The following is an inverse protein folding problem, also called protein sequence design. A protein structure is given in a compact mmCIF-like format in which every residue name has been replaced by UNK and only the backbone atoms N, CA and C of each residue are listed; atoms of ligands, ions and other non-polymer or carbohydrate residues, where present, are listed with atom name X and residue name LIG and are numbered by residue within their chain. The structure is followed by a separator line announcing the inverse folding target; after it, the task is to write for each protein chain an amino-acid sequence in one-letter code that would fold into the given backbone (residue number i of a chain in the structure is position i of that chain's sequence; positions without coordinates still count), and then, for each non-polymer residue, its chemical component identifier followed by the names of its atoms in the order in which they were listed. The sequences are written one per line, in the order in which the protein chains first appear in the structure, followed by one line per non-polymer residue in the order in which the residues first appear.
data_IF_329079673912
#
_entry.id   IF_329079673912
#
_cell.length_a   1.000
_cell.length_b   1.000
_cell.length_c   1.000
_cell.angle_alpha   90.00
_cell.angle_beta   90.00
_cell.angle_gamma   90.00
#
_symmetry.space_group_name_H-M   'P 1'
#
loop_
_entity.id
_entity.type
_entity.pdbx_description
1 polymer ?
#
# COMPACT_ATOMS: atom_id res chain seq x y z
N UNK A 1 -11.01 6.46 -15.37
CA UNK A 1 -11.53 5.37 -14.78
C UNK A 1 -11.91 5.59 -13.38
N UNK A 2 -12.95 5.58 -12.84
CA UNK A 2 -13.43 5.46 -11.12
C UNK A 2 -13.08 4.30 -10.68
N UNK A 3 -12.45 5.05 -9.42
CA UNK A 3 -11.33 3.91 -8.76
C UNK A 3 -11.92 2.90 -7.81
N UNK A 4 -13.21 2.69 -7.81
CA UNK A 4 -13.88 1.52 -7.77
C UNK A 4 -13.86 0.41 -8.35
N UNK A 5 -14.29 0.72 -9.58
CA UNK A 5 -14.05 -0.28 -10.85
C UNK A 5 -12.38 -0.88 -10.69
N UNK A 6 -11.44 -0.05 -10.65
CA UNK A 6 -9.92 -0.27 -10.51
C UNK A 6 -9.62 -1.02 -9.34
N UNK A 7 -10.05 -0.59 -7.91
CA UNK A 7 -9.74 -1.33 -6.98
C UNK A 7 -10.68 -2.65 -7.13
N UNK A 8 -12.22 -3.05 -7.48
CA UNK A 8 -12.76 -4.62 -7.80
C UNK A 8 -12.01 -5.23 -8.70
N UNK A 9 -11.49 -5.05 -9.31
CA UNK A 9 -10.19 -5.29 -10.62
C UNK A 9 -9.13 -6.06 -10.33
N UNK A 10 -8.32 -5.38 -9.48
CA UNK A 10 -7.64 -5.81 -8.17
C UNK A 10 -7.59 -7.33 -7.26
N UNK A 11 -8.76 -6.31 -6.15
CA UNK A 11 -9.69 -7.23 -5.48
C UNK A 11 -10.23 -8.51 -5.59
N UNK A 12 -10.69 -8.63 -7.04
CA UNK A 12 -11.22 -9.77 -7.33
C UNK A 12 -10.03 -10.62 -8.04
N UNK A 13 -9.09 -9.87 -8.34
CA UNK A 13 -7.95 -10.82 -8.77
C UNK A 13 -7.77 -11.85 -8.15
N UNK A 14 -7.51 -10.89 -7.16
CA UNK A 14 -6.47 -11.37 -5.55
C UNK A 14 -7.11 -12.63 -4.92
N UNK A 15 -8.66 -12.22 -4.69
CA UNK A 15 -9.64 -13.30 -3.89
C UNK A 15 -9.46 -14.24 -4.70
N UNK A 16 -9.66 -14.43 -6.02
CA UNK A 16 -10.07 -15.30 -7.24
C UNK A 16 -8.25 -16.26 -6.71
N UNK A 17 -7.05 -15.66 -6.93
CA UNK A 17 -5.70 -16.15 -7.04
C UNK A 17 -5.94 -16.79 -4.96
N UNK A 18 -5.89 -16.29 -4.18
CA UNK A 18 -5.89 -16.74 -2.82
C UNK A 18 -7.45 -18.21 -2.73
N UNK A 19 -8.31 -17.79 -3.24
CA UNK A 19 -9.31 -19.33 -3.21
C UNK A 19 -8.66 -20.36 -3.76
N UNK A 20 -8.14 -19.92 -5.36
CA UNK A 20 -6.98 -21.05 -6.10
C UNK A 20 -6.10 -21.48 -5.11
N UNK A 21 -5.19 -20.77 -4.23
CA UNK A 21 -4.23 -20.99 -3.86
C UNK A 21 -5.17 -21.85 -2.42
N UNK A 22 -5.64 -21.87 -1.64
CA UNK A 22 -6.69 -22.44 -0.70
C UNK A 22 -6.60 -24.06 -1.33
N UNK A 23 -6.98 -24.46 -2.83
CA UNK A 23 -7.85 -25.25 -3.03
C UNK A 23 -6.32 -26.14 -3.89
N UNK A 24 -5.78 -25.45 -4.25
CA UNK A 24 -4.23 -26.03 -4.48
C UNK A 24 -3.34 -26.72 -3.71
N UNK A 25 -3.29 -26.03 -2.69
CA UNK A 25 -2.01 -26.43 -1.28
C UNK A 25 -2.80 -26.48 -0.07
N UNK A 26 -4.12 -27.72 0.23
CA UNK A 26 -4.44 -27.47 1.42
C UNK A 26 -3.74 -28.39 2.37
N UNK A 27 -2.61 -28.88 2.13
CA UNK A 27 -1.94 -29.69 3.00
C UNK A 27 -0.56 -28.17 3.76
N UNK A 28 -0.55 -27.16 2.94
CA UNK A 28 0.29 -26.29 3.59
C UNK A 28 -0.33 -25.09 3.83
N UNK A 29 -2.02 -24.89 3.60
CA UNK A 29 -2.10 -23.42 4.50
C UNK A 29 -3.61 -24.10 4.53
N UNK A 30 -4.04 -25.19 5.13
CA UNK A 30 -5.51 -25.34 5.55
C UNK A 30 -6.40 -25.85 4.57
N UNK A 31 -7.51 -25.62 5.41
CA UNK A 31 -9.10 -26.11 4.52
C UNK A 31 -9.48 -24.38 4.25
N UNK A 32 -10.35 -23.77 3.61
CA UNK A 32 -11.17 -22.80 3.18
C UNK A 32 -11.57 -22.37 4.50
N UNK A 33 -11.74 -21.52 5.24
CA UNK A 33 -12.73 -20.88 6.32
C UNK A 33 -14.25 -20.00 5.80
N UNK A 34 -15.06 -20.66 5.96
CA UNK A 34 -16.11 -19.99 5.05
C UNK A 34 -17.18 -18.73 5.59
N UNK A 35 -16.52 -18.59 6.93
CA UNK A 35 -16.97 -17.25 7.61
C UNK A 35 -16.02 -15.89 7.88
N UNK A 36 -14.17 -16.67 7.78
CA UNK A 36 -13.70 -15.83 7.19
C UNK A 36 -14.07 -15.48 5.65
N UNK A 37 -14.15 -16.11 4.64
CA UNK A 37 -14.41 -15.79 3.94
C UNK A 37 -16.17 -14.79 3.89
N UNK A 38 -16.95 -15.12 4.66
CA UNK A 38 -18.10 -14.43 3.98
C UNK A 38 -17.53 -12.58 4.65
N UNK A 39 -16.93 -12.59 5.97
CA UNK A 39 -16.29 -11.14 6.46
C UNK A 39 -15.72 -10.79 5.28
N UNK A 40 -14.69 -11.37 4.79
CA UNK A 40 -14.20 -10.73 3.52
C UNK A 40 -15.01 -9.85 2.45
N UNK A 41 -15.62 -10.53 2.22
CA UNK A 41 -16.59 -10.28 1.08
C UNK A 41 -17.71 -9.30 1.58
N UNK A 42 -18.23 -9.42 2.85
CA UNK A 42 -18.75 -7.99 3.66
C UNK A 42 -18.01 -6.73 3.74
N UNK A 43 -17.12 -7.02 4.18
CA UNK A 43 -15.85 -5.81 3.89
C UNK A 43 -15.68 -5.28 2.78
N UNK A 44 -15.39 -5.99 1.79
CA UNK A 44 -15.34 -5.56 0.17
C UNK A 44 -16.59 -4.63 -0.25
N UNK A 45 -17.78 -5.36 0.07
CA UNK A 45 -19.45 -5.11 0.26
C UNK A 45 -19.39 -3.19 0.66
N UNK A 46 -18.84 -3.39 1.92
CA UNK A 46 -18.79 -2.04 2.70
C UNK A 46 -17.68 -1.13 2.08
N UNK A 47 -16.65 -1.46 1.53
CA UNK A 47 -16.20 -0.62 0.90
C UNK A 47 -16.89 0.23 -0.21
N UNK A 48 -17.30 -0.52 -1.06
CA UNK A 48 -17.70 -0.01 -2.08
C UNK A 48 -19.08 0.71 -1.87
N UNK A 49 -20.01 0.13 -0.70
CA UNK A 49 -20.84 1.06 -0.54
C UNK A 49 -20.67 2.50 0.36
N UNK A 50 -19.20 2.28 1.03
CA UNK A 50 -18.79 4.40 1.63
C UNK A 50 -18.53 4.73 0.56
N UNK A 51 -18.13 3.83 -0.70
CA UNK A 51 -17.30 4.61 -1.74
C UNK A 51 -18.86 5.45 -2.44
N UNK A 52 -19.71 4.33 -2.62
CA UNK A 52 -21.16 5.14 -3.26
C UNK A 52 -21.98 6.32 -2.44
N UNK A 53 -21.90 5.82 -0.79
CA UNK A 53 -22.32 6.97 -0.04
C UNK A 53 -21.60 7.77 0.60
N UNK A 54 -20.57 8.26 -0.05
CA UNK A 54 -19.38 9.27 0.34
C UNK A 54 -19.85 10.67 0.08
N UNK A 55 -20.74 10.86 -1.15
CA UNK A 55 -21.29 12.43 -1.51
C UNK A 55 -22.52 12.70 -0.68
N UNK A 56 -23.24 11.98 0.21
CA UNK A 56 -24.35 12.00 1.16
C UNK A 56 -24.17 12.47 2.59
N UNK A 57 -22.79 12.26 3.12
CA UNK A 57 -22.25 12.44 4.00
C UNK A 57 -21.94 13.80 4.59
N UNK A 58 -22.43 14.11 5.71
CA UNK A 58 -21.83 15.63 6.43
C UNK A 58 -19.91 16.02 5.92
N UNK A 59 -19.58 16.81 5.55
CA UNK A 59 -18.58 17.70 5.62
C UNK A 59 -17.16 17.47 6.77
N UNK A 60 -18.04 17.43 7.97
CA UNK A 60 -16.71 17.25 9.03
C UNK A 60 -16.39 16.14 9.25
N UNK A 61 -16.33 15.14 8.22
CA UNK A 61 -15.55 13.78 8.07
C UNK A 61 -14.24 14.11 7.84
N UNK A 62 -14.23 15.33 7.32
CA UNK A 62 -12.55 15.75 6.76
C UNK A 62 -11.85 15.95 8.52
N UNK A 63 -12.31 16.12 9.30
CA UNK A 63 -11.73 16.40 10.57
C UNK A 63 -11.46 15.00 11.13
N UNK A 64 -12.49 13.58 11.05
CA UNK A 64 -11.91 12.62 11.25
C UNK A 64 -10.54 12.28 10.22
N UNK A 65 -10.56 12.38 8.86
CA UNK A 65 -9.46 12.12 8.35
C UNK A 65 -8.17 12.30 8.57
N UNK A 66 -8.02 14.12 9.50
CA UNK A 66 -6.89 14.17 9.79
C UNK A 66 -6.82 13.52 10.92
N UNK A 67 -7.53 13.21 11.54
CA UNK A 67 -7.18 12.78 13.34
C UNK A 67 -6.48 11.49 12.76
N UNK A 68 -7.51 10.54 11.93
CA UNK A 68 -7.14 9.16 11.77
C UNK A 68 -5.48 9.60 10.73
N UNK A 69 -5.27 10.28 10.32
CA UNK A 69 -4.16 9.95 9.10
C UNK A 69 -3.22 10.80 10.21
N UNK A 70 -3.12 11.32 11.30
CA UNK A 70 -2.05 11.98 12.44
C UNK A 70 -1.74 10.88 13.41
N UNK A 71 -2.82 10.24 14.33
CA UNK A 71 -2.95 9.13 15.08
C UNK A 71 -2.09 8.04 14.18
N UNK A 72 -2.34 7.65 13.29
CA UNK A 72 -1.65 6.65 12.23
C UNK A 72 -0.34 6.88 11.87
N UNK A 73 0.09 8.44 11.43
CA UNK A 73 1.36 9.13 11.19
C UNK A 73 2.25 8.54 12.73
N UNK A 74 1.70 9.12 13.55
CA UNK A 74 2.78 8.94 14.87
C UNK A 74 2.65 7.47 15.39
N UNK A 75 1.70 6.42 15.32
CA UNK A 75 1.51 5.02 15.39
C UNK A 75 3.11 4.58 14.68
N UNK A 76 3.73 4.64 13.54
CA UNK A 76 4.35 4.33 12.88
C UNK A 76 5.71 4.88 13.38
N UNK A 77 5.74 5.90 14.22
CA UNK A 77 7.20 6.82 14.68
C UNK A 77 7.92 7.65 13.92
N UNK A 78 8.91 8.11 14.26
CA UNK A 78 9.35 9.42 13.67
C UNK A 78 9.35 9.17 12.09
N UNK A 79 9.46 8.24 11.19
CA UNK A 79 8.91 8.24 9.72
C UNK A 79 7.57 8.45 9.22
N UNK A 80 7.21 7.78 10.52
CA UNK A 80 5.44 8.09 10.17
C UNK A 80 5.17 9.43 10.19
N UNK A 81 6.03 10.27 11.16
CA UNK A 81 5.35 11.79 11.62
C UNK A 81 5.74 12.17 10.36
N UNK A 82 7.07 12.15 10.40
CA UNK A 82 7.80 12.77 8.87
C UNK A 82 6.62 12.86 7.90
N UNK A 83 6.19 11.56 7.60
CA UNK A 83 5.67 11.17 6.08
C UNK A 83 4.23 11.90 6.61
N UNK A 84 3.36 11.72 7.17
CA UNK A 84 2.35 12.60 7.46
C UNK A 84 2.49 14.21 7.51
N UNK A 85 3.64 14.66 8.24
CA UNK A 85 3.78 15.85 8.38
C UNK A 85 4.60 16.44 6.97
N UNK A 86 4.87 15.73 5.69
CA UNK A 86 4.87 16.23 4.48
C UNK A 86 4.09 16.44 3.95
N UNK A 87 3.08 15.21 4.18
CA UNK A 87 2.08 15.56 3.33
C UNK A 87 1.55 16.18 3.93
N UNK A 88 1.36 16.68 4.85
CA UNK A 88 0.30 17.86 5.57
C UNK A 88 0.68 19.31 5.30
N UNK A 89 2.13 19.35 5.57
CA UNK A 89 2.78 20.69 5.29
C UNK A 89 2.80 20.76 3.77
N UNK A 90 3.24 19.91 3.07
CA UNK A 90 3.41 19.81 1.93
C UNK A 90 1.99 20.02 1.20
N UNK A 91 1.02 19.36 1.64
CA UNK A 91 -0.66 19.69 0.90
C UNK A 91 -0.88 21.36 1.27
N UNK A 92 -0.28 21.70 2.60
CA UNK A 92 -0.78 23.21 3.03
C UNK A 92 -0.22 24.03 2.19
N UNK A 93 1.46 23.69 1.69
CA UNK A 93 2.20 24.52 0.81
C UNK A 93 1.98 24.66 -0.62
N UNK A 94 1.43 23.26 -1.43
CA UNK A 94 0.73 23.31 -2.66
C UNK A 94 -0.08 24.35 -2.41
N UNK A 95 -0.98 24.67 -1.72
CA UNK A 95 -2.32 25.06 -1.44
C UNK A 95 -2.00 26.48 -1.41
N UNK A 96 -1.06 27.31 -0.93
CA UNK A 96 -0.82 28.49 -0.57
C UNK A 96 0.52 29.09 -1.67
N UNK A 97 0.96 28.76 -2.16
CA UNK A 97 2.13 29.77 -2.39
C UNK A 97 2.23 29.14 -3.96
N UNK A 98 0.92 29.40 -5.25
CA UNK A 98 0.90 29.00 -6.50
C UNK A 98 1.79 28.30 -7.18
N UNK A 99 2.66 27.32 -6.84
CA UNK A 99 3.10 26.98 -8.20
C UNK A 99 4.98 26.72 -8.32
N UNK A 100 5.99 27.80 -7.38
CA UNK A 100 6.97 28.18 -8.15
C UNK A 100 8.08 27.33 -6.62
N UNK A 101 7.45 27.11 -5.73
CA UNK A 101 8.13 26.46 -4.43
C UNK A 101 8.36 25.30 -4.28
N UNK A 102 7.12 24.88 -5.41
CA UNK A 102 6.62 23.04 -5.39
C UNK A 102 7.90 22.13 -6.14
N UNK A 103 8.69 23.48 -7.27
CA UNK A 103 9.77 22.51 -8.20
C UNK A 103 11.04 22.17 -7.08
N UNK A 104 11.20 23.12 -6.14
CA UNK A 104 12.59 22.79 -5.46
C UNK A 104 12.43 21.32 -4.52
N UNK A 105 11.08 21.80 -4.09
CA UNK A 105 10.34 20.06 -3.65
C UNK A 105 10.14 19.14 -4.28
N UNK A 106 10.15 18.99 -5.32
CA UNK A 106 9.97 18.13 -6.56
C UNK A 106 11.68 17.30 -6.72
N UNK A 107 12.55 18.48 -6.74
CA UNK A 107 13.74 18.11 -6.95
C UNK A 107 14.63 17.39 -6.02
N UNK A 108 14.31 17.99 -4.93
CA UNK A 108 15.02 17.48 -3.30
C UNK A 108 13.98 16.04 -3.29
N UNK A 109 12.65 15.69 -3.49
CA UNK A 109 11.95 14.34 -3.61
C UNK A 109 12.85 13.84 -4.59
N UNK A 110 12.89 14.20 -5.72
CA UNK A 110 14.13 12.93 -7.18
C UNK A 110 15.70 12.77 -6.56
N UNK A 111 16.17 13.75 -5.82
CA UNK A 111 17.25 13.47 -5.04
C UNK A 111 17.26 12.65 -4.28
N UNK A 112 16.14 12.45 -3.00
CA UNK A 112 15.82 11.12 -2.42
C UNK A 112 15.91 10.20 -2.87
N UNK A 113 15.35 9.96 -3.98
CA UNK A 113 14.94 8.82 -4.69
C UNK A 113 16.00 8.20 -5.80
N UNK A 114 17.06 8.99 -5.58
CA UNK A 114 18.57 7.94 -5.81
C UNK A 114 19.62 7.98 -4.77
N UNK A 115 19.46 9.18 -3.99
CA UNK A 115 20.51 9.20 -2.69
C UNK A 115 20.57 8.23 -1.62
N UNK A 116 18.93 7.57 -1.34
CA UNK A 116 18.67 6.55 -0.17
C UNK A 116 18.98 5.30 -0.94
N UNK A 117 18.49 4.76 -2.16
CA UNK A 117 19.36 3.22 -2.53
C UNK A 117 20.91 3.41 -2.91
N UNK A 118 21.17 4.53 -3.37
CA UNK A 118 22.84 4.85 -4.11
C UNK A 118 23.85 4.19 -2.30
N UNK A 119 23.09 5.19 -1.00
CA UNK A 119 23.52 4.80 0.29
C UNK A 119 23.26 3.41 1.15
N UNK A 120 22.60 3.15 0.29
CA UNK A 120 22.11 1.34 0.85
C UNK A 120 23.20 0.59 -0.36
N UNK A 121 23.54 1.13 -1.21
CA UNK A 121 24.65 0.19 -1.84
C UNK A 121 26.02 0.49 -1.98
N UNK A 122 26.19 1.71 -1.49
CA UNK A 122 27.81 1.90 -1.17
C UNK A 122 28.17 1.36 0.06
N UNK A 123 26.69 0.84 1.16
CA UNK A 123 27.24 0.17 2.03
C UNK A 123 26.97 -1.37 1.74
N UNK A 124 27.00 -1.83 0.92
CA UNK A 124 26.89 -3.09 0.34
C UNK A 124 26.01 -3.74 0.28
N UNK A 125 24.38 -3.23 0.57
CA UNK A 125 23.17 -3.56 0.82
C UNK A 125 22.56 -4.10 -0.74
N UNK A 126 22.74 -4.91 -1.87
CA UNK A 126 22.65 -5.17 -2.84
C UNK A 126 21.97 -6.54 -3.11
N UNK A 127 20.31 -6.64 -2.54
CA UNK A 127 19.53 -8.05 -2.60
C UNK A 127 19.59 -8.59 -3.92
N UNK A 128 19.87 -7.89 -5.15
CA UNK A 128 20.11 -8.71 -6.44
C UNK A 128 21.16 -9.73 -6.42
N UNK A 129 22.22 -9.27 -5.93
CA UNK A 129 23.84 -10.14 -5.76
C UNK A 129 23.81 -10.87 -4.52
N UNK A 130 23.27 -10.25 -3.38
CA UNK A 130 23.02 -10.59 -1.51
C UNK A 130 22.11 -11.09 -1.39
N UNK A 131 20.59 -12.13 -1.44
CA UNK A 131 19.31 -12.02 -1.35
C UNK A 131 19.08 -12.14 0.54
N UNK A 132 19.87 -12.49 1.19
CA UNK A 132 20.14 -12.15 2.31
C UNK A 132 19.75 -11.06 2.79
N UNK A 133 20.62 -9.78 2.38
CA UNK A 133 20.84 -8.39 2.42
C UNK A 133 19.18 -8.12 2.72
N UNK A 134 18.16 -8.43 2.23
CA UNK A 134 16.41 -8.09 2.49
C UNK A 134 16.09 -8.06 3.54
N UNK A 135 16.61 -8.63 4.29
CA UNK A 135 16.24 -8.66 5.92
C UNK A 135 17.02 -7.81 6.96
N UNK A 136 18.03 -6.79 6.25
CA UNK A 136 18.67 -5.86 6.97
C UNK A 136 17.80 -4.83 7.35
N UNK A 137 17.93 -4.14 8.36
CA UNK A 137 17.26 -2.73 8.42
C UNK A 137 17.84 -1.69 7.32
N UNK A 138 19.15 -1.97 6.71
CA UNK A 138 19.33 -0.79 5.61
C UNK A 138 18.22 -0.84 4.04
N UNK A 139 17.38 -2.34 3.95
CA UNK A 139 16.78 -2.30 3.10
C UNK A 139 15.39 -1.50 3.25
N UNK A 140 15.49 -0.56 4.34
CA UNK A 140 13.90 0.47 4.51
C UNK A 140 14.47 1.52 3.61
N UNK A 141 15.77 1.93 3.10
CA UNK A 141 16.15 3.23 2.51
C UNK A 141 15.38 2.87 1.06
N UNK A 142 15.63 1.61 0.43
CA UNK A 142 14.61 1.21 -1.09
C UNK A 142 13.10 1.57 -0.77
N UNK A 143 12.47 1.33 0.67
CA UNK A 143 11.10 1.39 0.39
C UNK A 143 10.90 2.65 0.72
N UNK A 144 11.74 3.52 1.12
CA UNK A 144 11.37 5.15 1.08
C UNK A 144 11.91 5.44 0.19
N UNK A 145 12.61 5.15 -0.36
CA UNK A 145 13.17 5.52 -1.82
C UNK A 145 11.68 5.61 -3.11
N UNK A 146 10.93 4.24 -2.98
CA UNK A 146 10.25 4.05 -3.50
C UNK A 146 8.70 4.41 -3.02
N UNK A 147 8.16 4.85 -1.98
CA UNK A 147 7.66 5.57 -1.47
C UNK A 147 7.59 7.48 -1.83
N UNK A 148 8.51 7.91 -1.75
CA UNK A 148 8.96 9.05 -2.38
C UNK A 148 8.89 9.34 -3.89
N UNK A 149 9.50 8.25 -4.90
CA UNK A 149 8.74 7.93 -6.28
C UNK A 149 7.21 7.70 -6.10
N UNK A 150 6.50 7.07 -5.62
CA UNK A 150 5.15 6.80 -6.22
C UNK A 150 4.17 8.30 -5.13
N UNK A 151 5.15 8.95 -4.40
CA UNK A 151 4.35 10.76 -4.02
C UNK A 151 4.62 11.32 -5.42
N UNK A 152 6.02 11.57 -5.83
CA UNK A 152 6.37 12.44 -7.00
C UNK A 152 5.78 12.00 -8.36
N UNK A 153 5.76 10.79 -8.63
CA UNK A 153 4.90 10.07 -9.82
C UNK A 153 3.49 10.64 -9.87
N UNK A 154 2.73 10.64 -8.26
CA UNK A 154 1.08 10.73 -8.42
C UNK A 154 1.33 12.32 -8.35
N UNK A 155 2.54 12.93 -8.14
CA UNK A 155 1.78 14.52 -8.39
C UNK A 155 1.94 14.58 -9.85
N UNK A 156 3.56 14.34 -10.28
CA UNK A 156 3.39 15.04 -11.69
C UNK A 156 3.88 13.42 -12.54
N UNK A 157 3.60 12.87 -13.39
CA UNK A 157 3.83 11.44 -13.85
C UNK A 157 5.61 12.07 -14.38
N UNK A 158 6.68 11.48 -14.67
CA UNK A 158 7.68 11.57 -15.28
C UNK A 158 8.30 9.69 -15.74
N UNK A 159 8.45 9.27 -17.10
CA UNK A 159 9.44 8.18 -17.08
C UNK A 159 10.70 8.37 -16.82
N UNK A 160 11.50 9.36 -16.46
CA UNK A 160 12.80 8.86 -15.87
C UNK A 160 12.70 8.84 -14.80
N UNK A 161 12.00 9.33 -13.91
CA UNK A 161 11.94 8.84 -12.70
C UNK A 161 11.33 7.62 -12.12
N UNK A 162 10.15 7.34 -12.90
CA UNK A 162 9.87 5.90 -12.97
C UNK A 162 10.24 4.87 -13.53
N UNK A 163 11.87 4.79 -14.63
CA UNK A 163 12.58 3.60 -15.16
C UNK A 163 13.63 4.05 -13.80
N UNK A 164 14.45 4.87 -13.05
CA UNK A 164 14.98 5.24 -11.94
C UNK A 164 14.81 4.23 -10.83
N UNK A 165 13.05 4.35 -10.54
CA UNK A 165 12.91 4.15 -9.42
C UNK A 165 12.49 2.48 -9.51
N UNK A 166 12.13 2.17 -10.54
CA UNK A 166 12.12 0.63 -11.32
C UNK A 166 13.16 -0.12 -11.01
N UNK A 167 14.29 0.49 -11.94
CA UNK A 167 15.67 -0.23 -11.71
C UNK A 167 16.34 -0.36 -10.40
N UNK A 168 16.26 0.62 -9.46
CA UNK A 168 16.13 0.58 -7.97
C UNK A 168 15.33 -1.02 -7.12
N UNK A 169 13.72 -0.83 -7.57
CA UNK A 169 13.42 -1.79 -7.19
C UNK A 169 14.16 -3.24 -7.78
N UNK A 170 14.21 -3.44 -9.25
CA UNK A 170 15.23 -4.78 -9.16
C UNK A 170 16.29 -4.89 -8.92
N UNK A 171 17.06 -3.60 -8.51
CA UNK A 171 18.29 -4.25 -7.25
C UNK A 171 17.51 -4.40 -6.21
N UNK A 172 16.89 -3.79 -6.04
CA UNK A 172 16.50 -4.58 -4.36
C UNK A 172 15.63 -5.83 -4.26
N UNK A 173 14.96 -6.44 -5.76
CA UNK A 173 14.26 -7.40 -5.66
C UNK A 173 13.01 -7.26 -4.85
N UNK A 174 12.92 -6.22 -4.48
CA UNK A 174 11.55 -5.69 -3.70
C UNK A 174 10.17 -5.76 -4.58
N UNK A 175 9.56 -6.74 -4.90
CA UNK A 175 8.15 -6.31 -5.89
C UNK A 175 7.09 -5.47 -5.16
N UNK A 176 7.08 -5.10 -3.98
CA UNK A 176 5.97 -4.68 -3.56
C UNK A 176 6.57 -3.29 -4.17
N UNK A 177 7.92 -2.70 -3.69
CA UNK A 177 8.61 -1.42 -4.35
C UNK A 177 8.05 -1.22 -6.15
N UNK A 178 8.12 -1.92 -6.93
CA UNK A 178 8.21 -2.31 -8.31
C UNK A 178 6.43 -1.61 -8.26
N UNK A 179 5.64 -2.75 -7.76
CA UNK A 179 4.34 -2.39 -7.87
C UNK A 179 4.05 -0.89 -7.43
N UNK A 180 4.53 -0.48 -6.03
CA UNK A 180 3.81 0.98 -6.06
C UNK A 180 4.31 1.82 -6.97
N UNK A 181 5.20 1.94 -7.60
CA UNK A 181 5.85 2.96 -8.53
C UNK A 181 5.39 2.75 -9.78
N UNK A 182 4.72 1.76 -10.09
CA UNK A 182 4.27 1.34 -11.64
C UNK A 182 2.99 2.32 -11.66
N UNK A 183 2.20 1.49 -10.40
CA UNK A 183 0.75 1.83 -9.94
C UNK A 183 0.50 3.44 -10.06
N UNK A 184 1.01 3.93 -9.23
CA UNK A 184 1.29 5.81 -8.99
C UNK A 184 1.72 6.06 -10.72
N UNK A 185 2.58 5.52 -11.66
CA UNK A 185 3.02 6.26 -12.79
C UNK A 185 1.01 5.69 -13.20
N UNK A 186 1.00 4.68 -13.79
CA UNK A 186 -0.36 4.66 -14.13
C UNK A 186 -1.35 5.15 -14.01
N UNK A 187 -1.96 5.19 -12.91
CA UNK A 187 -2.50 6.05 -12.12
C UNK A 187 -2.91 7.22 -12.07
N UNK A 188 -1.67 8.01 -12.66
CA UNK A 188 -1.65 9.32 -12.94
C UNK A 188 -1.26 10.07 -14.39
N UNK A 189 -0.56 9.01 -14.95
CA UNK A 189 -0.52 9.36 -16.50
C UNK A 189 -2.01 9.61 -17.41
N UNK A 190 -1.56 9.99 -18.54
CA UNK A 190 -2.47 9.68 -19.30
C UNK A 190 -2.94 8.73 -20.26
N UNK A 191 -3.94 8.50 -21.15
CA UNK A 191 -4.07 7.81 -21.35
C UNK A 191 -3.14 7.03 -22.60
N UNK A 192 -2.68 7.20 -23.26
CA UNK A 192 -1.80 7.54 -24.27
C UNK A 192 -0.20 7.16 -23.77
N UNK A 193 0.26 8.06 -22.61
CA UNK A 193 1.61 7.64 -22.05
C UNK A 193 1.44 6.52 -20.97
N UNK A 194 0.30 6.06 -20.58
CA UNK A 194 -0.61 5.09 -19.45
C UNK A 194 -0.08 3.71 -20.98
N UNK A 195 -0.97 3.45 -21.54
CA UNK A 195 -0.25 2.35 -23.22
C UNK A 195 1.66 2.36 -22.76
N UNK A 196 2.03 3.28 -22.90
CA UNK A 196 3.69 2.92 -23.04
C UNK A 196 4.11 2.52 -22.12
N UNK A 197 4.29 2.99 -20.94
CA UNK A 197 4.33 2.49 -19.67
C UNK A 197 4.09 1.36 -19.15
N UNK A 198 2.54 0.93 -20.03
CA UNK A 198 2.20 -0.75 -20.07
C UNK A 198 3.17 -1.52 -20.38
N UNK A 199 3.46 -1.31 -21.74
CA UNK A 199 4.73 -1.65 -22.71
C UNK A 199 6.13 -1.75 -22.26
N UNK A 200 6.34 -0.93 -21.71
CA UNK A 200 7.93 -0.78 -20.79
C UNK A 200 7.59 -1.40 -19.28
N UNK A 201 6.89 -0.82 -18.47
CA UNK A 201 7.01 -1.33 -17.03
C UNK A 201 6.55 -2.50 -16.55
N UNK A 202 5.33 -2.92 -17.68
CA UNK A 202 5.14 -4.55 -17.35
C UNK A 202 5.73 -5.64 -17.81
N UNK A 203 7.49 -5.50 -18.42
CA UNK A 203 8.19 -6.25 -18.54
C UNK A 203 9.10 -6.06 -17.18
N UNK A 204 9.11 -4.65 -16.90
CA UNK A 204 10.30 -4.77 -15.56
C UNK A 204 9.85 -4.93 -14.24
N UNK A 205 7.86 -5.32 -14.29
CA UNK A 205 7.82 -5.89 -13.28
C UNK A 205 7.61 -7.37 -13.22
N UNK A 206 7.24 -7.69 -14.61
CA UNK A 206 7.88 -9.12 -14.42
C UNK A 206 9.29 -9.48 -14.08
N UNK A 207 10.46 -8.56 -15.05
CA UNK A 207 12.18 -9.24 -14.39
C UNK A 207 11.65 -8.92 -12.70
N UNK A 208 11.31 -7.70 -12.05
CA UNK A 208 11.00 -7.84 -10.38
C UNK A 208 11.08 -9.16 -9.98
N UNK A 209 9.79 -9.79 -10.33
CA UNK A 209 9.16 -11.04 -9.94
C UNK A 209 10.03 -12.20 -10.28
N UNK A 210 10.45 -12.13 -11.92
CA UNK A 210 11.32 -13.25 -11.99
C UNK A 210 12.47 -13.60 -11.04
N UNK A 211 13.20 -12.08 -11.18
CA UNK A 211 14.34 -11.88 -10.19
C UNK A 211 14.68 -12.40 -8.87
N UNK A 212 13.18 -11.94 -8.30
CA UNK A 212 12.81 -13.02 -6.81
C UNK A 212 12.37 -13.92 -6.68
N UNK A 213 12.01 -14.78 -7.20
CA UNK A 213 11.46 -15.64 -7.70
C UNK A 213 13.09 -16.82 -7.62
N UNK A 214 14.07 -16.65 -8.75
CA UNK A 214 15.03 -17.28 -8.77
C UNK A 214 15.88 -17.28 -7.45
N UNK A 215 16.28 -15.68 -7.00
CA UNK A 215 16.99 -15.16 -6.16
C UNK A 215 16.27 -16.41 -4.70
N UNK A 216 15.00 -16.66 -4.56
CA UNK A 216 14.36 -17.19 -3.61
C UNK A 216 14.60 -18.53 -3.74
N UNK A 217 14.17 -19.78 -4.95
CA UNK A 217 14.81 -20.97 -5.11
C UNK A 217 16.06 -21.14 -4.75
N UNK A 218 16.95 -20.20 -4.93
CA UNK A 218 18.45 -20.14 -4.54
C UNK A 218 19.09 -19.93 -3.38
N UNK A 219 17.86 -19.45 -2.52
CA UNK A 219 18.44 -19.09 -1.30
C UNK A 219 17.43 -20.41 -0.48
N UNK A 220 16.71 -20.75 -0.64
CA UNK A 220 15.68 -21.58 0.27
C UNK A 220 15.73 -23.23 -0.70
N UNK A 221 16.84 -24.02 -0.55
CA UNK A 221 16.75 -25.28 -1.02
C UNK A 221 15.21 -26.03 -0.47
N UNK A 222 14.09 -26.15 0.49
CA UNK A 222 13.03 -26.65 0.71
C UNK A 222 11.94 -26.07 -0.54
N UNK A 223 12.10 -24.98 -0.83
CA UNK A 223 11.33 -24.31 -1.74
C UNK A 223 11.23 -25.01 -3.56
N UNK A 224 10.15 -26.12 -3.83
CA UNK A 224 9.66 -26.49 -4.43
C UNK A 224 9.06 -26.46 -5.67
N UNK A 225 8.45 -25.18 -5.47
CA UNK A 225 7.65 -24.10 -6.09
C UNK A 225 7.92 -23.92 -7.44
N UNK A 226 7.06 -23.77 -8.56
CA UNK A 226 7.26 -23.34 -9.88
C UNK A 226 7.02 -22.27 -9.73
N UNK A 227 6.79 -20.78 -10.86
CA UNK A 227 6.86 -19.62 -10.52
C UNK A 227 5.44 -19.66 -10.65
N UNK A 228 4.44 -19.51 -11.32
CA UNK A 228 3.20 -19.25 -11.07
C UNK A 228 2.43 -20.26 -10.04
N UNK A 229 2.84 -21.38 -9.49
CA UNK A 229 2.94 -21.79 -8.04
C UNK A 229 2.89 -21.06 -7.26
N UNK A 230 3.92 -20.53 -7.41
CA UNK A 230 4.61 -19.41 -6.15
C UNK A 230 3.45 -18.26 -6.14
N UNK A 231 3.45 -17.84 -7.20
CA UNK A 231 2.32 -16.51 -7.00
C UNK A 231 0.76 -16.89 -6.53
N UNK A 232 0.78 -18.11 -6.78
CA UNK A 232 -0.88 -18.38 -6.37
C UNK A 232 -0.67 -19.03 -4.88
N UNK A 233 0.70 -19.71 -4.54
CA UNK A 233 0.80 -19.82 -3.20
C UNK A 233 0.96 -18.94 -1.96
N UNK A 234 1.27 -17.67 -2.45
CA UNK A 234 1.76 -16.38 -1.71
C UNK A 234 0.10 -15.76 -1.35
N UNK A 235 -0.66 -15.30 -2.57
CA UNK A 235 -1.81 -15.22 -2.12
C UNK A 235 -3.07 -15.77 -1.06
N UNK A 236 -3.05 -16.82 -1.44
CA UNK A 236 -3.33 -18.29 -0.09
C UNK A 236 -2.50 -18.45 0.65
N UNK A 237 -1.26 -18.17 0.88
CA UNK A 237 -0.71 -18.35 2.04
C UNK A 237 -0.95 -16.48 2.91
N UNK A 238 -0.72 -15.26 2.22
CA UNK A 238 -1.55 -14.16 3.00
C UNK A 238 -3.21 -14.38 3.45
N UNK A 239 -3.98 -14.95 2.64
CA UNK A 239 -5.10 -15.30 3.09
C UNK A 239 -5.34 -16.28 4.39
N UNK A 240 -4.38 -17.41 4.29
CA UNK A 240 -4.08 -18.31 5.52
C UNK A 240 -3.66 -17.31 6.73
N UNK A 241 -3.04 -16.56 6.48
CA UNK A 241 -2.69 -15.25 7.96
C UNK A 241 -3.88 -14.82 8.37
N UNK A 242 -4.44 -14.28 7.09
CA UNK A 242 -5.91 -13.58 7.19
C UNK A 242 -6.82 -14.09 8.17
N UNK A 243 -7.06 -15.26 7.92
CA UNK A 243 -8.09 -16.27 8.39
C UNK A 243 -7.46 -16.44 10.00
N UNK A 244 -6.58 -16.79 10.37
CA UNK A 244 -6.12 -17.10 11.70
C UNK A 244 -6.63 -15.67 12.08
N UNK A 245 -5.60 -14.77 11.38
CA UNK A 245 -6.45 -13.16 12.20
C UNK A 245 -7.66 -13.37 12.91
N UNK A 246 -8.25 -13.40 11.70
CA UNK A 246 -9.94 -13.56 11.86
C UNK A 246 -10.19 -14.60 12.99
N UNK A 247 -9.93 -15.67 13.19
CA UNK A 247 -9.99 -16.31 14.34
C UNK A 247 -9.77 -15.97 15.48
N UNK A 248 -8.53 -15.19 15.80
CA UNK A 248 -8.16 -14.87 17.23
C UNK A 248 -8.79 -13.64 17.61
N UNK A 249 -9.61 -12.73 16.44
CA UNK A 249 -9.94 -11.16 16.75
C UNK A 249 -11.44 -11.27 16.91
N UNK A 250 -11.80 -12.13 16.26
CA UNK A 250 -13.55 -12.29 16.43
C UNK A 250 -14.20 -12.95 17.89
N UNK A 251 -15.41 -12.03 18.14
CA UNK A 251 -16.04 -11.26 17.40
C UNK A 251 -15.54 -10.12 17.67
N UNK A 252 -14.98 -9.74 18.67
CA UNK A 252 -15.07 -8.35 19.31
C UNK A 252 -13.33 -7.97 18.67
N UNK A 253 -12.76 -8.17 18.37
CA UNK A 253 -11.24 -7.64 18.07
C UNK A 253 -9.87 -7.85 19.41
N UNK A 254 -9.12 -7.56 19.01
CA UNK A 254 -7.93 -7.47 20.29
C UNK A 254 -6.96 -6.30 20.29
N UNK A 255 -7.49 -5.33 19.64
CA UNK A 255 -6.64 -3.73 19.23
C UNK A 255 -5.08 -3.75 19.15
N UNK A 256 -4.54 -4.53 18.82
CA UNK A 256 -2.85 -4.67 18.92
C UNK A 256 -2.34 -4.73 17.83
N UNK A 257 -2.85 -4.89 16.46
CA UNK A 257 -1.92 -4.43 15.08
C UNK A 257 -1.79 -3.55 14.30
N UNK A 258 -2.87 -2.35 14.71
CA UNK A 258 -3.04 -1.11 14.54
C UNK A 258 -1.73 0.06 14.85
N UNK A 259 -1.86 0.19 15.75
CA UNK A 259 -1.14 0.84 16.90
C UNK A 259 0.18 0.24 17.08
N UNK A 260 0.96 -0.89 16.71
CA UNK A 260 1.54 -1.45 16.57
C UNK A 260 2.96 -1.25 15.74
N UNK A 261 4.31 -0.67 16.48
CA UNK A 261 4.99 0.12 15.98
C UNK A 261 5.71 -1.27 14.74
N UNK A 262 5.24 -2.22 14.43
CA UNK A 262 5.70 -3.28 13.57
C UNK A 262 5.04 -4.42 13.65
N UNK A 263 3.73 -4.27 12.87
CA UNK A 263 2.60 -4.83 12.95
C UNK A 263 2.93 -6.14 12.18
N UNK A 264 3.76 -6.18 11.33
CA UNK A 264 3.93 -7.75 10.25
C UNK A 264 5.00 -8.52 11.53
N UNK A 265 6.22 -7.98 12.00
CA UNK A 265 6.71 -8.96 13.15
C UNK A 265 5.21 -9.81 14.36
N UNK A 266 4.77 -8.26 14.39
CA UNK A 266 3.38 -9.08 15.63
C UNK A 266 2.93 -9.94 15.27
N UNK A 267 2.24 -9.94 14.14
CA UNK A 267 1.30 -10.73 13.06
C UNK A 267 2.30 -11.98 12.79
N UNK A 268 3.41 -12.40 12.66
CA UNK A 268 4.55 -13.38 12.40
C UNK A 268 4.50 -13.97 13.60
N UNK A 269 4.34 -13.33 14.72
CA UNK A 269 4.85 -14.03 16.58
C UNK A 269 3.77 -14.96 16.60
N UNK A 270 2.69 -14.41 16.21
CA UNK A 270 1.06 -15.76 16.05
C UNK A 270 1.70 -16.64 15.32
N UNK A 271 2.59 -16.48 14.59
CA UNK A 271 2.50 -17.87 14.05
C UNK A 271 3.82 -18.20 14.91
N UNK A 272 4.50 -18.09 15.84
CA UNK A 272 6.11 -18.40 16.65
C UNK A 272 6.85 -18.14 15.55
N UNK A 273 7.15 -17.24 14.75
CA UNK A 273 8.17 -16.77 13.67
C UNK A 273 8.72 -15.67 13.73
N UNK A 274 10.01 -15.14 13.62
CA UNK A 274 10.84 -13.68 14.05
C UNK A 274 10.81 -13.37 12.74
N UNK A 275 10.45 -13.38 11.61
CA UNK A 275 10.41 -12.87 10.48
C UNK A 275 8.91 -12.03 10.00
N UNK A 276 9.02 -11.02 9.82
CA UNK A 276 7.71 -10.09 9.20
C UNK A 276 6.59 -11.19 8.32
N UNK A 277 5.28 -10.57 8.77
CA UNK A 277 4.67 -11.65 7.73
C UNK A 277 3.31 -10.59 7.13
N UNK A 278 3.39 -10.72 5.93
CA UNK A 278 1.99 -10.32 5.25
C UNK A 278 0.55 -10.67 5.36
N UNK A 279 -0.48 -9.98 5.95
CA UNK A 279 -1.73 -10.18 5.84
C UNK A 279 -2.44 -9.75 4.57
N UNK A 280 -3.81 -9.90 4.69
CA UNK A 280 -4.89 -9.03 3.61
C UNK A 280 -4.99 -7.89 4.23
N UNK A 281 -5.80 -6.81 3.39
CA UNK A 281 -6.47 -5.67 4.23
C UNK A 281 -7.93 -6.49 4.53
N UNK A 282 -8.18 -7.03 5.11
CA UNK A 282 -9.04 -8.10 5.32
C UNK A 282 -8.52 -8.32 7.09
N UNK A 283 -7.48 -8.34 7.20
CA UNK A 283 -6.61 -9.07 8.53
C UNK A 283 -7.10 -8.01 9.95
N UNK A 284 -6.08 -6.59 9.58
CA UNK A 284 -6.05 -5.60 10.49
C UNK A 284 -7.27 -5.43 11.22
N UNK A 285 -8.75 -5.06 10.33
CA UNK A 285 -9.81 -4.65 10.71
C UNK A 285 -10.11 -5.89 11.52
N UNK A 286 -10.49 -7.38 11.27
CA UNK A 286 -10.79 -8.26 11.32
C UNK A 286 -10.77 -8.65 12.66
N UNK A 287 -8.85 -8.32 12.82
CA UNK A 287 -8.00 -8.91 14.27
C UNK A 287 -8.10 -7.63 15.11
N UNK A 288 -8.35 -6.08 14.82
CA UNK A 288 -8.16 -5.67 15.96
C UNK A 288 -9.76 -5.12 16.22
N UNK A 289 -10.74 -5.48 15.80
CA UNK A 289 -12.07 -4.78 15.94
C UNK A 289 -13.50 -5.69 15.31
N UNK A 290 -12.73 -6.83 15.09
CA UNK A 290 -13.78 -8.03 15.50
C UNK A 290 -14.91 -7.77 14.33
N UNK A 291 -16.07 -7.74 15.07
CA UNK A 291 -17.21 -7.34 13.39
C UNK A 291 -17.44 -5.66 13.52
N UNK A 292 -16.90 -4.59 14.18
CA UNK A 292 -16.46 -3.35 14.09
C UNK A 292 -15.59 -3.15 12.84
N UNK A 293 -14.73 -3.92 12.69
CA UNK A 293 -13.64 -3.70 11.59
C UNK A 293 -14.53 -3.69 9.52
N UNK A 294 -15.66 -3.83 9.97
CA UNK A 294 -16.51 -3.76 8.96
C UNK A 294 -16.75 -2.28 8.60
N UNK A 295 -16.75 -1.28 9.86
CA UNK A 295 -17.07 0.22 9.59
C UNK A 295 -15.78 0.57 9.22
N UNK A 296 -14.73 -0.06 9.41
CA UNK A 296 -13.39 0.63 8.63
C UNK A 296 -13.11 0.46 7.21
N UNK A 297 -13.56 -0.70 6.91
CA UNK A 297 -13.77 -0.70 5.20
C UNK A 297 -15.35 0.19 4.57
N UNK A 298 -15.86 0.68 5.30
CA UNK A 298 -17.27 1.57 4.78
C UNK A 298 -16.32 3.32 4.67
N UNK A 299 -15.23 3.79 5.74
CA UNK A 299 -14.42 4.58 5.92
C UNK A 299 -13.77 4.70 5.14
N UNK A 300 -13.04 3.31 4.58
CA UNK A 300 -12.21 3.58 3.72
C UNK A 300 -12.51 3.48 1.81
N UNK A 301 -14.17 3.33 1.68
CA UNK A 301 -14.42 3.38 0.91
C UNK A 301 -14.79 5.14 0.61
N UNK A 302 -15.42 5.51 1.57
CA UNK A 302 -15.84 7.02 2.25
C UNK A 302 -14.50 7.44 1.47
N UNK A 303 -13.42 7.24 1.80
CA UNK A 303 -12.15 8.53 1.69
C UNK A 303 -11.27 8.31 0.34
N UNK A 304 -11.78 7.08 -0.33
CA UNK A 304 -11.42 6.63 -1.75
C UNK A 304 -12.00 7.47 -2.36
N UNK A 305 -13.06 7.27 -2.20
CA UNK A 305 -14.41 9.14 -3.28
C UNK A 305 -13.64 9.80 -3.03
N UNK A 306 -13.67 10.04 -1.67
CA UNK A 306 -13.06 11.87 -1.61
C UNK A 306 -11.76 12.18 -1.88
N UNK A 307 -10.79 11.26 -1.97
CA UNK A 307 -9.38 11.11 -2.19
C UNK A 307 -9.61 11.59 -4.14
N UNK A 308 -10.77 10.75 -4.82
CA UNK A 308 -10.61 11.17 -6.22
C UNK A 308 -10.87 12.31 -6.54
N UNK A 309 -11.23 13.74 -5.84
CA UNK A 309 -12.08 14.74 -6.49
C UNK A 309 -10.19 15.63 -6.77
N UNK A 310 -9.07 14.88 -6.41
CA UNK A 310 -7.87 15.69 -7.16
C UNK A 310 -7.16 14.19 -7.93
N UNK A 311 -6.62 14.57 -8.99
CA UNK A 311 -6.13 13.06 -9.63
C UNK A 311 -4.62 12.80 -8.64
N UNK A 312 -4.09 14.05 -7.83
CA UNK A 312 -2.65 13.09 -7.61
C UNK A 312 -3.07 12.87 -6.50
N UNK A 313 -4.09 12.66 -5.32
CA UNK A 313 -4.83 12.15 -4.64
C UNK A 313 -5.68 10.96 -4.61
N UNK A 314 -6.30 10.86 -5.85
CA UNK A 314 -6.89 9.90 -6.20
C UNK A 314 -5.76 8.61 -6.52
N UNK A 315 -4.56 9.03 -7.00
CA UNK A 315 -3.92 8.08 -7.47
C UNK A 315 -3.05 7.80 -6.63
N UNK A 316 -2.51 8.19 -5.52
CA UNK A 316 -1.67 8.12 -3.91
C UNK A 316 -3.29 6.80 -3.45
N UNK A 317 -4.25 7.83 -3.07
CA UNK A 317 -5.41 6.71 -2.38
C UNK A 317 -5.02 5.36 -2.74
N UNK A 318 -5.74 5.15 -4.59
CA UNK A 318 -5.88 4.06 -5.22
C UNK A 318 -4.19 3.09 -5.22
N UNK A 319 -3.37 3.27 -5.27
CA UNK A 319 -2.24 2.33 -5.18
C UNK A 319 -2.03 1.98 -3.86
N UNK A 320 -1.87 3.03 -2.81
CA UNK A 320 -2.13 2.27 -1.15
C UNK A 320 -2.84 1.39 -1.17
N UNK A 321 -4.15 1.52 -1.53
CA UNK A 321 -5.48 0.92 -1.13
C UNK A 321 -5.06 -0.54 -1.49
N UNK A 322 -4.65 -0.41 -3.59
CA UNK A 322 -4.33 -1.87 -3.78
C UNK A 322 -3.38 -2.40 -3.23
N UNK A 323 -2.11 -1.57 -3.24
CA UNK A 323 -0.95 -2.09 -2.23
C UNK A 323 -1.60 -2.88 -0.42
N UNK A 324 -2.77 -2.65 -0.30
CA UNK A 324 -3.20 -3.40 0.63
C UNK A 324 -3.97 -4.45 0.89
N UNK A 325 -4.14 -4.48 -0.09
CA UNK A 325 -5.13 -5.78 -0.56
C UNK A 325 -4.10 -7.50 -0.43
N UNK A 326 -2.59 -7.22 -1.00
CA UNK A 326 -1.97 -8.47 -0.46
C UNK A 326 -1.08 -7.82 1.22
N UNK A 327 -0.81 -6.68 1.39
CA UNK A 327 0.00 -6.85 2.29
C UNK A 327 -0.47 -6.10 3.58
N UNK A 328 -2.07 -5.67 3.76
CA UNK A 328 -2.95 -5.15 4.92
C UNK A 328 -2.75 -3.57 4.96
N UNK A 329 -3.67 -3.31 5.36
CA UNK A 329 -3.54 -1.72 6.21
C UNK A 329 -2.28 -1.72 7.27
N UNK A 330 -1.30 -1.38 7.28
CA UNK A 330 -0.59 -0.96 8.14
C UNK A 330 -1.19 0.66 8.62
N UNK A 331 -0.36 1.35 9.88
CA UNK A 331 -0.76 2.95 9.99
C UNK A 331 0.21 3.31 9.24
N UNK A 332 0.91 3.35 7.79
CA UNK A 332 1.52 3.75 6.87
C UNK A 332 0.47 3.87 5.72
N UNK A 333 0.16 3.19 5.21
CA UNK A 333 -1.00 2.99 4.25
C UNK A 333 -2.57 3.48 4.64
N UNK A 334 -3.09 3.45 5.53
CA UNK A 334 -4.03 3.87 6.03
C UNK A 334 -4.08 4.91 5.95
N UNK A 335 -3.44 5.76 6.83
CA UNK A 335 -2.63 6.86 6.90
C UNK A 335 -2.79 7.68 5.76
N UNK A 336 -1.89 7.43 4.73
CA UNK A 336 -1.83 7.40 3.25
C UNK A 336 -3.22 7.71 2.51
N UNK A 337 -4.21 6.71 2.48
CA UNK A 337 -5.47 6.89 2.17
C UNK A 337 -6.67 8.13 3.01
N UNK A 338 -6.05 8.37 4.03
CA UNK A 338 -6.92 9.12 4.83
C UNK A 338 -6.70 10.63 4.92
N UNK A 339 -5.26 10.45 5.10
CA UNK A 339 -4.59 12.26 4.12
C UNK A 339 -4.72 12.50 2.84
N UNK A 340 -4.40 11.53 1.95
CA UNK A 340 -5.07 12.23 0.50
C UNK A 340 -6.53 12.38 0.72
N UNK A 341 -7.36 12.14 1.09
CA UNK A 341 -8.97 12.32 1.02
C UNK A 341 -9.11 13.43 2.17
N UNK A 342 -8.72 13.80 2.83
CA UNK A 342 -8.51 15.25 3.74
C UNK A 342 -7.92 16.10 3.02
N UNK A 343 -6.75 16.15 1.84
CA UNK A 343 -6.55 17.18 1.30
C UNK A 343 -7.27 17.51 -0.27
N UNK A 344 -8.05 16.17 -0.80
CA UNK A 344 -8.37 15.94 -1.67
C UNK A 344 -9.78 16.78 -1.47
N UNK A 345 -10.32 16.48 -0.54
CA UNK A 345 -11.58 17.45 0.35
C UNK A 345 -11.63 18.76 0.30
N UNK A 346 -10.57 19.21 1.59
CA UNK A 346 -9.91 20.51 1.67
C UNK A 346 -9.85 21.44 0.62
N UNK A 347 -9.11 20.51 -0.47
CA UNK A 347 -8.55 21.72 -1.76
C UNK A 347 -10.27 22.51 -2.42
N UNK A 348 -11.07 22.00 -2.29
CA UNK A 348 -12.78 22.17 -3.14
C UNK A 348 -13.65 23.08 -2.13
N UNK A 349 -13.37 23.15 -0.57
CA UNK A 349 -14.71 23.16 -0.10
C UNK A 349 -14.03 24.94 -0.16
N UNK A 350 -12.72 25.55 -0.17
CA UNK A 350 -12.97 26.29 0.54
C UNK A 350 -12.42 26.68 2.17
N UNK A 351 -12.55 26.22 3.09
CA UNK A 351 -12.34 25.91 4.24
C UNK A 351 -11.21 26.23 4.75
N UNK A 352 -10.16 25.56 4.24
CA UNK A 352 -8.55 26.23 4.29
C UNK A 352 -8.49 27.55 3.99
N UNK A 353 -9.21 27.89 2.81
CA UNK A 353 -8.95 29.67 1.76
C UNK A 353 -9.79 30.35 3.20
N UNK A 354 -10.74 30.53 4.06
CA UNK A 354 -11.14 31.30 4.80
C UNK A 354 -11.13 31.25 5.88
N UNK A 355 -10.24 30.74 6.45
CA UNK A 355 -9.74 30.63 8.12
C UNK A 355 -8.14 30.69 8.29
N UNK A 356 -7.60 31.43 6.99
CA UNK A 356 -5.98 31.32 7.02
C UNK A 356 -5.93 32.90 6.28
N UNK A 357 -7.41 33.69 6.49
CA UNK A 357 -7.08 35.39 5.93
C UNK A 357 -7.52 35.65 7.29
#
# INVERSE_FOLDING_TARGET
MRSDRIFALFLGVYLLLALLGKIMFPGYLGTLNPVALFYALLFSLLIFLGYLFSDKLPKERLYLYLVVSTLMGASTGILGIVLSLSILLGGIFLMRNGGTDIRHAYYAGFVLVILLPLIAIVKGVIPILEPHMRYTPMKNLYFASAIFATLLLSYKPNIYLFLIAEAFAVISTFRTNALIVFLAYIFRAGREEAKRVLLLGVPLILLVFIVRFYATKGTYAIWKLGFIQTLVYRAGFSYMVYERLFSLGMPLGRFNILLNKYPRFFVASLFGKSTSYTYTLFGQPAYDFGIFGLMEGFLVGVALRDAERVQTFKSLALVFLVLAIENGFDALNFGIIMGSAFFSLGSREGVLWKEIR
#
